data_IF_805956905834
#
_entry.id   IF_805956905834
#
_cell.length_a   1.000
_cell.length_b   1.000
_cell.length_c   1.000
_cell.angle_alpha   90.00
_cell.angle_beta   90.00
_cell.angle_gamma   90.00
#
_symmetry.space_group_name_H-M   'P 1'
#
loop_
_entity.id
_entity.type
_entity.pdbx_description
1 polymer ?
#
# COMPACT_ATOMS: atom_id res chain seq x y z
N UNK A 1 -13.68 6.76 6.05
CA UNK A 1 -12.86 5.68 6.00
C UNK A 1 -12.18 5.11 4.42
N UNK A 2 -12.68 5.30 3.16
CA UNK A 2 -12.34 4.80 2.47
C UNK A 2 -11.31 6.15 1.60
N UNK A 3 -11.68 7.14 1.84
CA UNK A 3 -10.21 8.09 1.87
C UNK A 3 -9.21 7.91 2.14
N UNK A 4 -8.89 7.69 3.26
CA UNK A 4 -7.39 7.34 4.05
C UNK A 4 -7.27 6.00 3.41
N UNK A 5 -8.08 4.89 3.22
CA UNK A 5 -7.32 3.36 2.68
C UNK A 5 -6.21 4.18 1.05
N UNK A 6 -7.87 4.55 0.65
CA UNK A 6 -6.60 5.18 -0.92
C UNK A 6 -5.80 5.66 -0.93
N UNK A 7 -5.38 6.99 0.08
CA UNK A 7 -4.53 7.98 -0.02
C UNK A 7 -2.99 6.84 0.40
N UNK A 8 -3.19 6.10 1.49
CA UNK A 8 -1.86 5.10 1.95
C UNK A 8 -1.29 4.30 0.50
N UNK A 9 -2.80 3.72 0.14
CA UNK A 9 -2.61 3.03 -0.97
C UNK A 9 -2.02 3.47 -2.17
N UNK A 10 -1.93 4.99 -2.39
CA UNK A 10 -1.17 5.48 -3.44
C UNK A 10 0.01 6.06 -3.39
N UNK A 11 0.69 6.07 -1.44
CA UNK A 11 1.95 6.96 -1.18
C UNK A 11 2.61 5.34 -1.21
N UNK A 12 2.18 4.71 -0.37
CA UNK A 12 3.26 3.34 -0.17
C UNK A 12 3.75 2.07 -1.16
N UNK A 13 4.38 1.59 -1.06
CA UNK A 13 4.59 0.46 -2.10
C UNK A 13 3.83 -0.58 -1.32
N UNK A 14 3.61 -1.92 -2.38
CA UNK A 14 2.76 -3.14 -1.78
C UNK A 14 3.09 -4.09 -0.59
N UNK A 15 4.58 -4.05 -0.47
CA UNK A 15 5.51 -4.52 0.95
C UNK A 15 4.96 -3.59 2.35
N UNK A 16 5.33 -2.26 1.98
CA UNK A 16 5.02 -1.57 3.38
C UNK A 16 3.62 -1.32 3.52
N UNK A 17 2.58 -1.26 2.25
CA UNK A 17 1.49 -1.31 2.31
C UNK A 17 0.96 -2.68 3.60
N UNK A 18 0.73 -3.59 3.25
CA UNK A 18 0.68 -4.82 3.74
C UNK A 18 1.60 -5.14 4.99
N UNK A 19 2.77 -4.73 5.68
CA UNK A 19 3.00 -4.54 7.13
C UNK A 19 2.33 -3.47 7.73
N UNK A 20 1.66 -2.49 7.53
CA UNK A 20 1.39 -1.33 7.85
C UNK A 20 -0.49 -1.93 8.23
N UNK A 21 -1.16 -2.28 7.23
CA UNK A 21 -2.28 -3.37 7.40
C UNK A 21 -2.21 -4.42 8.39
N UNK A 22 -0.88 -5.08 8.79
CA UNK A 22 -0.42 -6.65 9.30
C UNK A 22 -0.56 -5.58 10.93
N UNK A 23 0.25 -4.76 11.50
CA UNK A 23 0.53 -3.88 12.25
C UNK A 23 -0.62 -3.16 13.01
N UNK A 24 -1.46 -2.94 12.10
CA UNK A 24 -2.82 -1.73 12.31
C UNK A 24 -2.50 -0.27 12.69
N UNK A 25 -1.82 0.02 11.69
CA UNK A 25 -1.83 1.58 11.86
C UNK A 25 -2.60 2.78 10.92
N UNK A 26 -3.49 1.99 9.82
CA UNK A 26 -3.69 2.02 9.37
C UNK A 26 -5.20 2.07 9.93
N UNK A 27 -5.78 1.28 10.51
CA UNK A 27 -6.46 1.29 11.41
C UNK A 27 -6.88 1.57 12.75
N UNK A 28 -5.76 2.46 12.89
CA UNK A 28 -5.85 2.95 14.01
C UNK A 28 -5.68 4.52 13.58
N UNK A 29 -5.30 5.17 12.20
CA UNK A 29 -5.56 6.63 11.41
C UNK A 29 -7.21 6.39 11.21
N UNK A 30 -7.93 5.04 10.90
CA UNK A 30 -9.30 5.04 10.65
C UNK A 30 -9.98 5.46 11.97
N UNK A 31 -9.78 5.20 13.01
CA UNK A 31 -10.23 5.07 14.54
C UNK A 31 -10.48 6.50 14.76
N UNK A 32 -9.36 7.04 14.80
CA UNK A 32 -9.20 8.66 14.74
C UNK A 32 -10.19 9.58 14.01
N UNK A 33 -10.10 9.39 13.12
CA UNK A 33 -11.37 10.42 12.21
C UNK A 33 -12.48 10.00 12.70
N UNK A 34 -12.98 8.58 13.25
CA UNK A 34 -14.43 7.90 13.20
C UNK A 34 -14.59 8.49 14.39
N UNK A 35 -13.48 8.47 15.24
CA UNK A 35 -14.04 9.08 16.93
C UNK A 35 -14.37 10.59 17.42
N UNK A 36 -14.21 11.11 15.99
CA UNK A 36 -14.65 12.10 16.01
C UNK A 36 -16.51 12.50 15.43
N UNK A 37 -16.97 11.22 15.06
CA UNK A 37 -18.30 11.64 14.70
C UNK A 37 -19.15 10.76 15.73
N UNK A 38 -18.30 9.67 15.87
CA UNK A 38 -18.91 8.44 17.12
C UNK A 38 -18.25 7.87 17.35
N UNK A 39 -18.63 7.13 18.69
CA UNK A 39 -17.73 6.37 19.74
C UNK A 39 -17.65 5.03 19.09
N UNK A 40 -16.11 4.39 18.62
CA UNK A 40 -16.46 3.18 17.93
C UNK A 40 -15.59 1.90 18.94
N UNK A 41 -16.71 1.02 19.24
CA UNK A 41 -15.85 -0.19 20.35
C UNK A 41 -14.51 -0.76 19.78
N UNK A 42 -14.58 -1.41 18.05
CA UNK A 42 -13.36 -1.97 17.62
C UNK A 42 -13.24 -1.73 16.11
N UNK A 43 -12.25 -1.14 15.95
CA UNK A 43 -11.87 -0.95 14.10
C UNK A 43 -10.86 -2.06 13.39
N UNK A 44 -10.75 -2.47 12.92
CA UNK A 44 -10.04 -3.63 12.04
C UNK A 44 -10.50 -3.62 10.52
N UNK A 45 -8.99 -4.14 9.87
CA UNK A 45 -9.18 -4.56 8.67
C UNK A 45 -9.99 -6.46 8.46
N UNK A 46 -10.68 -6.78 7.82
CA UNK A 46 -11.35 -7.91 7.73
C UNK A 46 -11.20 -9.14 6.83
N UNK A 47 -10.90 -8.51 5.66
CA UNK A 47 -10.32 -8.82 4.88
C UNK A 47 -9.28 -7.86 3.64
N UNK A 48 -7.86 -8.47 2.55
CA UNK A 48 -7.88 -7.88 1.93
C UNK A 48 -7.92 -8.93 1.09
N UNK A 49 -7.85 -8.34 -0.03
CA UNK A 49 -8.23 -9.37 -1.20
C UNK A 49 -6.84 -8.42 -2.59
N UNK A 50 -6.37 -9.51 -3.30
CA UNK A 50 -5.62 -8.46 -4.43
C UNK A 50 -7.06 -9.01 -5.64
N UNK A 51 -6.74 -8.29 -6.43
CA UNK A 51 -7.11 -8.12 -7.42
C UNK A 51 -6.58 -8.18 -8.76
N UNK A 52 -5.66 -7.69 -8.76
CA UNK A 52 -4.72 -7.81 -9.99
C UNK A 52 -3.39 -8.82 -9.27
N UNK A 53 -2.99 -9.99 -10.02
CA UNK A 53 -1.84 -10.42 -9.48
C UNK A 53 -0.66 -9.93 -10.66
N UNK A 54 0.20 -9.77 -9.87
CA UNK A 54 1.95 -9.23 -10.35
C UNK A 54 1.85 -10.17 -11.56
N UNK A 55 1.99 -10.87 -11.81
CA UNK A 55 2.43 -11.66 -13.09
C UNK A 55 2.15 -10.93 -14.34
N UNK A 56 0.83 -10.11 -14.66
CA UNK A 56 0.92 -8.91 -15.35
C UNK A 56 1.79 -7.52 -15.27
N UNK A 57 1.95 -7.80 -14.10
CA UNK A 57 2.86 -6.11 -13.78
C UNK A 57 4.46 -5.96 -14.44
N UNK A 58 5.04 -7.31 -14.21
CA UNK A 58 6.54 -7.54 -14.88
C UNK A 58 6.31 -7.27 -16.36
N UNK A 59 5.38 -7.66 -16.88
CA UNK A 59 4.98 -7.59 -18.58
C UNK A 59 5.42 -5.92 -18.57
N UNK A 60 4.99 -5.02 -18.33
CA UNK A 60 5.19 -3.07 -18.32
C UNK A 60 6.11 -2.48 -18.11
N UNK A 61 7.44 -3.53 -17.25
CA UNK A 61 8.94 -2.55 -17.08
C UNK A 61 9.85 -3.63 -17.78
N UNK A 62 9.87 -3.77 -18.85
CA UNK A 62 11.47 -3.70 -19.43
C UNK A 62 11.86 -2.69 -19.29
N UNK A 63 13.11 -1.67 -19.12
CA UNK A 63 13.94 -0.92 -19.59
C UNK A 63 14.92 0.12 -19.02
N UNK A 64 14.57 0.87 -17.84
CA UNK A 64 14.67 2.13 -16.97
C UNK A 64 16.25 1.60 -16.38
N UNK A 65 16.43 0.36 -15.85
CA UNK A 65 17.42 0.81 -15.08
C UNK A 65 18.83 -0.20 -14.97
N UNK A 66 18.96 -1.16 -16.60
CA UNK A 66 20.00 -1.50 -17.09
C UNK A 66 20.91 -0.44 -17.61
N UNK A 67 20.69 0.78 -18.28
CA UNK A 67 21.60 1.15 -19.00
C UNK A 67 22.51 2.10 -18.52
N UNK A 68 22.52 2.36 -16.84
CA UNK A 68 23.36 3.06 -16.51
C UNK A 68 25.03 2.62 -15.96
N UNK A 69 24.84 1.09 -15.67
CA UNK A 69 26.24 0.56 -15.30
C UNK A 69 27.05 0.16 -16.37
N UNK A 70 26.77 -0.41 -17.52
CA UNK A 70 27.52 -1.00 -18.44
C UNK A 70 28.51 0.70 -19.27
N UNK A 71 28.32 1.82 -19.07
CA UNK A 71 28.48 2.83 -19.64
C UNK A 71 29.81 3.23 -19.26
N UNK A 72 30.56 2.99 -18.33
CA UNK A 72 31.28 3.39 -17.17
C UNK A 72 32.88 2.28 -17.05
N UNK A 73 32.74 1.27 -18.12
CA UNK A 73 34.08 0.08 -18.66
C UNK A 73 34.02 -0.05 -19.93
N UNK A 74 34.35 0.73 -21.17
CA UNK A 74 34.33 0.89 -21.96
C UNK A 74 35.45 2.06 -22.37
#
# INVERSE_FOLDING_TARGET
MKRIVEEKASTLTLDQFAQEIVLGKIASDIYNEAKKIAPLRHVGIRKSKLLTPLTQVQELQPQTQVKMEKAAEA
#
